data_IF_248601540091
#
_entry.id   IF_248601540091
#
_cell.length_a   1.000
_cell.length_b   1.000
_cell.length_c   1.000
_cell.angle_alpha   90.00
_cell.angle_beta   90.00
_cell.angle_gamma   90.00
#
_symmetry.space_group_name_H-M   'P 1'
#
loop_
_entity.id
_entity.type
_entity.pdbx_description
1 polymer ?
#
# COMPACT_ATOMS: atom_id res chain seq x y z
N UNK A 1 9.00 -2.24 -10.41
CA UNK A 1 9.62 -1.10 -10.97
C UNK A 1 9.24 -0.36 -12.01
N UNK A 2 9.01 -1.57 -13.82
CA UNK A 2 7.96 -0.47 -14.59
C UNK A 2 7.15 -0.36 -14.46
N UNK A 3 6.04 -0.47 -13.76
CA UNK A 3 4.91 -0.04 -13.58
C UNK A 3 4.80 1.52 -12.88
N UNK A 4 5.50 1.30 -11.95
CA UNK A 4 5.93 2.69 -10.76
C UNK A 4 6.56 3.78 -11.75
N UNK A 5 7.37 3.45 -12.08
CA UNK A 5 8.99 3.92 -12.89
C UNK A 5 8.59 4.72 -13.89
N UNK A 6 7.91 3.86 -15.04
CA UNK A 6 8.60 3.97 -16.40
C UNK A 6 7.00 3.89 -17.35
N UNK A 7 5.89 4.13 -16.50
CA UNK A 7 4.47 4.49 -17.23
C UNK A 7 4.25 5.71 -16.68
N UNK A 8 3.16 6.17 -17.40
CA UNK A 8 2.37 7.25 -16.68
C UNK A 8 1.49 6.90 -15.82
N UNK A 9 1.38 8.17 -14.65
CA UNK A 9 0.61 7.69 -13.87
C UNK A 9 -1.08 8.14 -13.92
N UNK A 10 -2.31 7.78 -14.80
CA UNK A 10 -3.52 8.11 -14.46
C UNK A 10 -4.08 8.14 -13.46
N UNK A 11 -5.19 8.66 -13.80
CA UNK A 11 -6.19 9.29 -12.69
C UNK A 11 -6.42 8.16 -11.83
N UNK A 12 -7.26 7.31 -12.63
CA UNK A 12 -7.53 6.28 -11.97
C UNK A 12 -6.77 5.24 -11.74
N UNK A 13 -6.64 4.56 -10.36
CA UNK A 13 -5.05 4.04 -9.84
C UNK A 13 -5.55 2.45 -9.15
N UNK A 14 -4.75 1.30 -9.52
CA UNK A 14 -4.83 0.27 -8.60
C UNK A 14 -3.14 -0.11 -8.41
N UNK A 15 -3.56 -0.16 -7.23
CA UNK A 15 -2.22 -1.09 -6.19
C UNK A 15 -2.44 -2.24 -5.32
N UNK A 16 -1.22 -3.26 -6.01
CA UNK A 16 -1.81 -4.52 -5.20
C UNK A 16 -0.52 -4.84 -4.30
N UNK A 17 -0.43 -5.19 -3.28
CA UNK A 17 0.26 -5.58 -2.49
C UNK A 17 0.70 -7.56 -2.55
N UNK A 18 1.52 -7.81 -3.21
CA UNK A 18 1.36 -9.11 -2.62
C UNK A 18 3.00 -10.09 -2.64
N UNK A 19 3.15 -10.95 -2.49
CA UNK A 19 4.35 -11.97 -1.89
C UNK A 19 4.80 -12.90 -2.63
N UNK A 20 3.96 -13.10 -3.74
CA UNK A 20 3.81 -14.35 -4.67
C UNK A 20 3.05 -14.01 -6.05
N UNK A 21 3.54 -14.55 -6.88
CA UNK A 21 2.47 -14.81 -8.03
C UNK A 21 0.77 -15.11 -8.03
N UNK A 22 0.78 -16.07 -7.21
CA UNK A 22 -0.56 -16.81 -7.12
C UNK A 22 -1.50 -15.74 -6.26
N UNK A 23 -0.61 -14.90 -5.46
CA UNK A 23 -1.41 -13.94 -4.55
C UNK A 23 -1.81 -12.45 -5.10
N UNK A 24 -0.90 -12.56 -6.38
CA UNK A 24 -1.06 -11.46 -7.23
C UNK A 24 -2.13 -11.70 -8.47
N UNK A 25 -2.18 -12.73 -8.68
CA UNK A 25 -3.25 -13.36 -9.76
C UNK A 25 -4.75 -13.35 -8.89
N UNK A 26 -4.74 -13.67 -7.64
CA UNK A 26 -6.22 -13.89 -6.69
C UNK A 26 -6.49 -12.22 -6.49
N UNK A 27 -6.04 -11.45 -6.47
CA UNK A 27 -6.24 -10.19 -6.60
C UNK A 27 -6.72 -9.63 -7.39
N UNK A 28 -5.85 -9.69 -8.24
CA UNK A 28 -6.27 -9.21 -9.86
C UNK A 28 -7.85 -9.43 -10.44
N UNK A 29 -7.93 -11.15 -9.57
CA UNK A 29 -9.18 -11.75 -10.47
C UNK A 29 -10.45 -11.31 -9.32
N UNK A 30 -9.89 -11.07 -8.52
CA UNK A 30 -10.80 -10.30 -7.53
C UNK A 30 -11.39 -9.07 -8.09
N UNK A 31 -10.69 -8.54 -8.24
CA UNK A 31 -10.87 -6.80 -8.77
C UNK A 31 -11.77 -6.78 -10.16
N UNK A 32 -11.09 -7.62 -11.14
CA UNK A 32 -11.56 -7.72 -12.30
C UNK A 32 -13.43 -8.16 -12.29
N UNK A 33 -13.73 -8.68 -10.81
CA UNK A 33 -14.99 -9.23 -10.55
C UNK A 33 -15.91 -8.21 -9.96
N UNK A 34 -14.81 -7.27 -9.72
CA UNK A 34 -15.52 -6.09 -9.03
C UNK A 34 -15.79 -6.17 -7.31
N UNK A 35 -15.03 -6.95 -6.80
CA UNK A 35 -14.92 -7.67 -5.53
C UNK A 35 -13.81 -6.42 -4.43
N UNK A 36 -14.29 -6.38 -3.59
CA UNK A 36 -13.37 -6.04 -2.26
C UNK A 36 -12.04 -7.17 -2.02
N UNK A 37 -11.09 -6.85 -1.91
CA UNK A 37 -9.78 -7.69 -1.50
C UNK A 37 -8.83 -6.68 -0.93
N UNK A 38 -8.53 -7.35 0.21
CA UNK A 38 -7.42 -7.11 1.62
C UNK A 38 -6.58 -6.12 1.06
N UNK A 39 -5.51 -7.10 0.18
CA UNK A 39 -4.58 -6.77 -0.64
C UNK A 39 -4.47 -5.43 -1.75
N UNK A 40 -5.47 -5.50 -2.42
CA UNK A 40 -6.45 -3.89 -3.16
C UNK A 40 -6.45 -2.70 -2.54
N UNK A 41 -5.54 -1.76 -3.50
CA UNK A 41 -6.23 -0.51 -2.85
C UNK A 41 -6.29 0.13 -4.94
N UNK A 42 -7.84 1.05 -4.68
CA UNK A 42 -8.00 1.47 -5.70
C UNK A 42 -8.61 2.88 -5.15
N UNK A 43 -8.19 3.62 -6.03
CA UNK A 43 -8.93 4.93 -6.30
C UNK A 43 -8.85 5.89 -6.93
N UNK A 44 -9.02 7.46 -7.34
CA UNK A 44 -8.99 8.19 -8.08
C UNK A 44 -7.54 9.31 -7.84
N UNK A 45 -6.50 9.53 -8.47
CA UNK A 45 -5.76 11.03 -7.99
C UNK A 45 -6.12 11.77 -7.25
N UNK A 46 -5.97 12.41 -6.19
CA UNK A 46 -6.38 13.76 -6.22
C UNK A 46 -5.53 14.77 -6.55
N UNK A 47 -6.32 16.33 -6.80
CA UNK A 47 -5.80 16.95 -7.45
C UNK A 47 -4.34 17.35 -6.95
N UNK A 48 -3.08 18.14 -7.38
CA UNK A 48 -1.92 18.54 -6.67
C UNK A 48 -1.68 19.12 -5.55
N UNK A 49 -3.24 20.48 -5.52
CA UNK A 49 -3.66 21.04 -4.53
C UNK A 49 -3.70 20.51 -3.14
N UNK A 50 -4.57 19.79 -3.09
CA UNK A 50 -4.97 18.46 -2.52
C UNK A 50 -4.15 17.32 -1.71
N UNK A 51 -2.59 17.58 -1.82
CA UNK A 51 -2.01 16.48 -1.31
C UNK A 51 -0.84 16.88 0.00
N UNK A 52 -1.48 17.84 0.77
CA UNK A 52 -0.74 18.03 1.84
C UNK A 52 -0.79 17.44 3.06
N UNK A 53 0.32 17.02 3.22
CA UNK A 53 0.69 15.85 4.39
C UNK A 53 0.75 16.74 5.43
N UNK A 54 0.49 15.61 6.27
CA UNK A 54 0.29 15.60 8.18
C UNK A 54 1.16 14.11 8.11
N UNK A 55 1.68 14.75 9.86
CA UNK A 55 2.44 13.77 10.30
C UNK A 55 1.10 13.25 11.62
N UNK A 56 0.90 11.89 11.76
CA UNK A 56 -0.29 12.02 12.80
C UNK A 56 0.57 11.16 13.91
N UNK A 57 1.10 11.64 15.32
CA UNK A 57 1.28 10.83 16.01
C UNK A 57 0.60 10.53 17.18
N UNK A 58 -0.06 8.48 17.22
CA UNK A 58 -0.83 8.59 18.32
C UNK A 58 -0.86 8.73 19.80
N UNK A 59 -1.83 8.45 20.36
CA UNK A 59 -1.00 8.41 22.00
C UNK A 59 -1.44 7.02 22.48
N UNK A 60 -1.11 6.89 23.52
CA UNK A 60 -1.16 5.67 24.55
C UNK A 60 -2.30 4.43 23.95
N UNK A 61 -2.54 3.41 23.59
CA UNK A 61 -3.42 2.01 23.24
C UNK A 61 -3.10 1.53 22.07
N UNK A 62 -2.74 2.32 20.82
CA UNK A 62 -3.00 1.47 19.69
C UNK A 62 -1.92 0.50 19.35
N UNK A 63 -1.13 0.50 20.23
CA UNK A 63 0.10 -0.81 20.22
C UNK A 63 -0.40 -1.72 20.31
N UNK A 64 -0.02 -2.93 19.70
CA UNK A 64 -0.30 -4.35 19.93
C UNK A 64 1.11 -5.06 19.70
N UNK A 65 1.08 -6.64 20.75
CA UNK A 65 2.40 -7.40 20.20
C UNK A 65 2.82 -7.69 19.57
N UNK A 66 4.20 -7.21 19.72
CA UNK A 66 5.36 -7.72 18.35
C UNK A 66 5.35 -6.41 17.39
N UNK A 67 4.71 -5.18 17.72
CA UNK A 67 4.32 -4.42 16.78
C UNK A 67 5.85 -3.69 16.11
N UNK A 68 6.32 -3.66 15.18
CA UNK A 68 7.58 -3.10 14.48
C UNK A 68 9.02 -3.96 14.41
N UNK A 69 8.70 -5.11 15.48
CA UNK A 69 9.90 -6.04 15.39
C UNK A 69 10.58 -6.74 14.14
N UNK A 70 9.04 -7.10 12.90
CA UNK A 70 9.38 -7.38 11.85
C UNK A 70 9.93 -6.14 11.03
N UNK A 71 9.82 -5.03 10.98
CA UNK A 71 10.58 -3.69 10.48
C UNK A 71 11.77 -3.54 10.62
N UNK A 72 12.36 -3.77 12.41
CA UNK A 72 13.21 -3.46 12.89
C UNK A 72 14.18 -4.73 12.49
N UNK A 73 13.91 -5.92 12.18
CA UNK A 73 14.12 -7.37 11.36
C UNK A 73 15.14 -6.78 10.24
N UNK A 74 13.68 -6.49 8.93
CA UNK A 74 13.92 -6.36 7.85
C UNK A 74 13.87 -5.14 7.31
N UNK A 75 14.02 -4.20 7.77
CA UNK A 75 14.38 -2.70 6.86
C UNK A 75 15.33 -1.75 7.59
N UNK A 76 16.13 -1.23 7.19
CA UNK A 76 17.23 -0.53 7.03
C UNK A 76 16.95 0.74 7.82
N UNK A 77 15.99 1.64 7.23
CA UNK A 77 15.64 2.98 7.38
C UNK A 77 15.05 2.70 8.83
N UNK A 78 14.17 1.55 8.97
CA UNK A 78 13.26 1.58 10.72
C UNK A 78 14.28 0.84 11.92
N UNK A 79 15.49 0.60 11.34
CA UNK A 79 16.40 0.40 12.41
C UNK A 79 17.45 1.40 12.96
N UNK A 80 17.52 1.99 11.95
CA UNK A 80 18.97 3.26 11.93
C UNK A 80 18.50 4.37 12.20
#
# INVERSE_FOLDING_TARGET
>A
HTLAHRRQHLPERLSVAYTSRASLDEALAAHGRGETHPRVVRGRARDAADRRLVWVFTGMGPQWWGMGRQLLEEEPVFRD
#
